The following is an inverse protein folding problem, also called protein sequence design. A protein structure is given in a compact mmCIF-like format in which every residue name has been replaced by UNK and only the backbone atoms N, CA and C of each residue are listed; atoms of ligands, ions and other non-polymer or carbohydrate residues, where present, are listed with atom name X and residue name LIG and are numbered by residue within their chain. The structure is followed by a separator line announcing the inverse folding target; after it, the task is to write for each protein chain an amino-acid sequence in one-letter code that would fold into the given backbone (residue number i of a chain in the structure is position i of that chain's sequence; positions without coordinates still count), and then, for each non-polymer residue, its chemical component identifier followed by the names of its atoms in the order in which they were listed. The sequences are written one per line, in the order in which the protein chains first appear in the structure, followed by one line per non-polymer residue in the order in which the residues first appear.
data_IF_229423864597
#
_entry.id   IF_229423864597
#
_cell.length_a   1.000
_cell.length_b   1.000
_cell.length_c   1.000
_cell.angle_alpha   90.00
_cell.angle_beta   90.00
_cell.angle_gamma   90.00
#
_symmetry.space_group_name_H-M   'P 1'
#
loop_
_entity.id
_entity.type
_entity.pdbx_description
1 polymer ?
#
# COMPACT_ATOMS: atom_id res chain seq x y z
N UNK A 1 71.03 -36.96 -25.63
CA UNK A 1 69.64 -36.03 -26.39
C UNK A 1 68.18 -35.93 -25.81
N UNK A 2 68.49 -34.62 -25.27
CA UNK A 2 67.55 -34.66 -23.67
C UNK A 2 66.72 -33.42 -24.80
N UNK A 3 65.80 -33.52 -24.91
CA UNK A 3 64.74 -32.60 -25.83
C UNK A 3 64.16 -31.24 -24.03
N UNK A 4 64.32 -30.03 -24.56
CA UNK A 4 63.68 -29.10 -23.52
C UNK A 4 62.58 -28.66 -24.35
N UNK A 5 61.11 -28.98 -23.46
CA UNK A 5 60.32 -28.46 -23.80
C UNK A 5 59.86 -27.17 -23.06
N UNK A 6 60.01 -25.60 -23.70
CA UNK A 6 59.53 -24.29 -23.04
C UNK A 6 58.36 -24.44 -22.84
N UNK A 7 57.87 -24.07 -21.41
CA UNK A 7 56.36 -23.89 -20.78
C UNK A 7 56.48 -22.19 -20.88
N UNK A 8 55.75 -21.40 -21.82
CA UNK A 8 55.11 -19.82 -21.59
C UNK A 8 53.99 -19.72 -20.59
N UNK A 9 54.68 -19.03 -19.81
CA UNK A 9 53.62 -18.40 -18.59
C UNK A 9 53.00 -17.45 -19.70
N UNK A 10 51.69 -17.40 -19.50
CA UNK A 10 50.21 -16.32 -19.88
C UNK A 10 50.28 -15.27 -18.86
N UNK A 11 50.61 -14.19 -18.38
CA UNK A 11 49.83 -13.60 -17.33
C UNK A 11 48.99 -12.97 -17.99
N UNK A 12 47.59 -13.10 -17.21
CA UNK A 12 46.54 -12.24 -16.97
C UNK A 12 46.68 -11.61 -15.92
N UNK A 13 46.36 -10.21 -16.33
CA UNK A 13 45.85 -8.93 -15.57
C UNK A 13 44.53 -9.32 -15.50
N UNK A 14 44.15 -10.17 -14.03
CA UNK A 14 42.85 -9.37 -14.07
C UNK A 14 42.80 -7.81 -12.84
N UNK A 15 41.86 -6.72 -14.19
CA UNK A 15 41.59 -5.41 -13.57
C UNK A 15 40.43 -6.18 -12.85
N UNK A 16 40.49 -5.93 -11.12
CA UNK A 16 39.25 -6.10 -10.39
C UNK A 16 38.53 -4.29 -10.43
N UNK A 17 38.05 -4.25 -11.88
CA UNK A 17 36.89 -2.94 -11.90
C UNK A 17 36.16 -3.46 -10.42
N UNK A 18 35.95 -2.70 -9.51
CA UNK A 18 35.24 -1.56 -8.13
C UNK A 18 33.97 -1.91 -9.10
N UNK A 19 33.28 -2.58 -9.81
CA UNK A 19 31.84 -2.27 -10.07
C UNK A 19 30.65 -2.30 -8.43
N UNK A 20 30.36 -1.10 -8.36
CA UNK A 20 29.15 -0.92 -6.99
C UNK A 20 28.17 -1.57 -7.73
N UNK A 21 27.70 -2.61 -7.73
CA UNK A 21 26.33 -3.23 -8.00
C UNK A 21 25.59 -2.70 -7.35
N UNK A 22 24.82 -1.14 -7.87
CA UNK A 22 23.42 -0.98 -7.45
C UNK A 22 22.21 -2.08 -7.66
N UNK A 23 22.06 -3.10 -7.23
CA UNK A 23 21.28 -4.15 -7.05
C UNK A 23 20.18 -3.80 -5.66
N UNK A 24 19.81 -2.45 -5.81
CA UNK A 24 18.66 -2.48 -4.21
C UNK A 24 17.32 -2.14 -5.08
N UNK A 25 16.42 -2.36 -6.17
CA UNK A 25 14.68 -2.27 -6.03
C UNK A 25 14.67 -3.27 -6.79
N UNK A 26 14.70 -4.74 -7.12
CA UNK A 26 14.05 -5.39 -8.04
C UNK A 26 12.93 -6.25 -6.88
N UNK A 27 12.77 -6.62 -5.73
CA UNK A 27 12.33 -7.28 -4.71
C UNK A 27 10.74 -7.16 -4.79
N UNK A 28 10.10 -5.98 -5.61
CA UNK A 28 8.80 -6.57 -6.49
C UNK A 28 8.98 -6.89 -7.70
N UNK A 29 8.40 -7.98 -7.36
CA UNK A 29 8.08 -8.89 -8.62
C UNK A 29 6.95 -7.45 -9.40
N UNK A 30 7.88 -7.07 -10.62
CA UNK A 30 7.18 -6.50 -11.56
C UNK A 30 6.18 -7.09 -12.21
N UNK A 31 4.86 -6.51 -12.04
CA UNK A 31 3.23 -7.18 -12.28
C UNK A 31 3.64 -7.16 -14.13
N UNK A 32 3.74 -8.56 -14.20
CA UNK A 32 3.64 -8.17 -15.61
C UNK A 32 2.68 -7.50 -16.19
N UNK A 33 2.85 -6.45 -17.60
CA UNK A 33 2.04 -5.79 -17.72
C UNK A 33 1.13 -6.85 -18.53
N UNK A 34 0.03 -6.52 -18.39
CA UNK A 34 -1.12 -7.44 -19.04
C UNK A 34 -1.29 -7.50 -20.68
N UNK A 35 -1.53 -8.36 -20.73
CA UNK A 35 -1.73 -8.72 -22.35
C UNK A 35 -2.47 -7.03 -22.73
N UNK A 36 -3.28 -6.50 -22.27
CA UNK A 36 -3.78 -5.26 -22.63
C UNK A 36 -3.25 -3.95 -22.56
N UNK A 37 -1.88 -4.35 -21.77
CA UNK A 37 -1.39 -3.10 -21.78
C UNK A 37 -1.52 -2.09 -20.65
N UNK A 38 -2.85 -2.74 -19.35
CA UNK A 38 -2.96 -2.07 -18.28
C UNK A 38 -1.97 -2.47 -16.92
N UNK A 39 -1.81 -1.48 -16.59
CA UNK A 39 -1.09 -1.73 -15.14
C UNK A 39 -1.98 -1.96 -13.96
N UNK A 40 -1.83 -3.05 -12.97
CA UNK A 40 -3.00 -3.40 -11.82
C UNK A 40 -2.37 -2.72 -10.75
N UNK A 41 -3.67 -2.41 -10.35
CA UNK A 41 -3.71 -2.36 -8.74
C UNK A 41 -4.57 -3.03 -7.92
N UNK A 42 -3.48 -4.25 -7.88
CA UNK A 42 -4.38 -5.66 -7.23
C UNK A 42 -4.93 -4.92 -5.41
N UNK A 43 -4.53 -4.11 -4.90
CA UNK A 43 -4.57 -4.10 -3.63
C UNK A 43 -4.59 -2.73 -3.26
N UNK A 44 -4.85 -2.58 -1.62
CA UNK A 44 -4.14 -1.47 -0.86
C UNK A 44 -2.97 -1.02 -1.00
N UNK A 45 -2.08 -0.10 -1.86
CA UNK A 45 -0.75 0.09 -1.64
C UNK A 45 -0.23 -0.45 -2.68
N UNK A 46 -0.68 -0.99 -3.72
CA UNK A 46 -0.51 -1.56 -4.86
C UNK A 46 0.14 -2.74 -5.26
N UNK A 47 1.15 -3.18 -4.53
CA UNK A 47 2.42 -4.06 -4.99
C UNK A 47 2.02 -4.94 -2.84
N UNK A 48 2.55 -5.88 -2.89
CA UNK A 48 2.71 -6.34 -1.47
C UNK A 48 3.46 -6.07 -0.38
N UNK A 49 4.59 -5.31 -0.97
CA UNK A 49 5.16 -4.50 0.11
C UNK A 49 4.42 -3.14 0.45
N UNK A 50 3.17 -2.45 0.35
CA UNK A 50 2.38 -2.02 -0.09
C UNK A 50 2.99 -0.21 -0.15
N UNK A 51 4.05 -0.13 -0.95
CA UNK A 51 4.64 0.53 -1.24
C UNK A 51 4.14 2.06 -1.83
N UNK A 52 2.89 2.11 -2.40
CA UNK A 52 1.83 3.08 -2.69
C UNK A 52 2.10 3.81 -4.00
N UNK A 53 3.40 3.15 -5.05
CA UNK A 53 4.46 3.82 -5.89
C UNK A 53 3.98 3.21 -7.13
N UNK A 54 4.02 3.80 -8.45
CA UNK A 54 3.58 3.36 -9.06
C UNK A 54 4.82 4.37 -10.22
N UNK A 55 5.68 3.08 -10.75
CA UNK A 55 7.14 4.20 -11.20
C UNK A 55 6.85 4.50 -12.50
N UNK A 56 6.40 4.50 -13.32
CA UNK A 56 5.97 4.13 -14.42
C UNK A 56 5.02 4.00 -15.23
N UNK A 57 4.74 5.90 -16.19
CA UNK A 57 3.58 5.87 -16.49
C UNK A 57 3.55 7.04 -17.85
N UNK A 58 2.77 6.78 -18.54
CA UNK A 58 2.87 7.70 -20.08
C UNK A 58 2.78 9.27 -19.92
N UNK A 59 3.56 9.91 -20.37
CA UNK A 59 3.94 11.55 -19.76
C UNK A 59 1.89 12.36 -19.92
N UNK A 60 1.09 11.42 -20.48
CA UNK A 60 -0.10 11.79 -20.80
C UNK A 60 -1.04 11.81 -19.40
N UNK A 61 0.07 11.25 -18.69
CA UNK A 61 -1.11 10.77 -17.02
C UNK A 61 -0.34 12.26 -16.39
N UNK A 62 0.90 12.68 -16.92
CA UNK A 62 1.58 14.09 -15.84
C UNK A 62 0.12 15.43 -15.66
N UNK A 63 0.28 16.15 -15.07
CA UNK A 63 -0.45 17.24 -14.38
C UNK A 63 -0.08 18.40 -15.94
N UNK A 64 -1.02 18.91 -16.47
CA UNK A 64 -2.69 19.35 -15.87
C UNK A 64 -3.35 18.78 -16.57
N UNK A 65 -4.12 17.88 -15.41
CA UNK A 65 -5.38 16.71 -15.97
C UNK A 65 -6.54 17.94 -15.25
N UNK A 66 -8.11 16.95 -16.08
CA UNK A 66 -9.03 17.39 -16.08
C UNK A 66 -9.95 16.08 -15.12
N UNK A 67 -11.12 16.58 -14.89
CA UNK A 67 -12.35 15.22 -15.06
C UNK A 67 -12.81 14.92 -16.14
N UNK A 68 -12.82 13.54 -16.39
CA UNK A 68 -13.18 13.16 -17.57
C UNK A 68 -15.04 12.84 -17.57
N UNK A 69 -15.15 11.84 -16.29
CA UNK A 69 -16.20 11.19 -15.85
C UNK A 69 -16.02 10.82 -14.62
N UNK A 70 -17.35 10.35 -14.07
CA UNK A 70 -17.10 9.96 -12.15
C UNK A 70 -18.36 8.37 -12.64
N UNK A 71 -17.97 7.89 -11.58
CA UNK A 71 -18.94 6.19 -11.80
C UNK A 71 -19.62 6.81 -9.82
N UNK A 72 -20.90 7.40 -9.75
CA UNK A 72 -21.58 7.07 -8.37
C UNK A 72 -21.21 5.78 -7.66
N UNK A 73 -21.11 5.43 -6.52
CA UNK A 73 -20.91 4.29 -5.48
C UNK A 73 -22.09 4.24 -4.80
N UNK A 74 -23.01 5.65 -4.65
CA UNK A 74 -24.21 5.78 -3.63
C UNK A 74 -23.97 5.43 -2.07
N UNK A 75 -22.59 5.51 -1.95
CA UNK A 75 -21.90 5.48 -0.64
C UNK A 75 -20.12 5.76 -0.58
N UNK A 76 -20.22 6.03 0.53
CA UNK A 76 -18.75 6.35 0.64
C UNK A 76 -17.50 5.57 0.34
N UNK A 77 -16.74 5.70 -0.54
CA UNK A 77 -15.58 4.83 -0.89
C UNK A 77 -14.48 5.38 0.02
N UNK A 78 -13.83 4.52 1.23
CA UNK A 78 -12.45 4.51 2.27
C UNK A 78 -11.43 4.15 1.93
N UNK A 79 -11.39 2.86 1.13
CA UNK A 79 -10.59 2.82 0.11
C UNK A 79 -10.40 2.54 -1.03
N UNK A 80 -9.07 3.04 -2.09
CA UNK A 80 -9.08 2.89 -3.45
C UNK A 80 -9.61 1.68 -4.25
N UNK A 81 -10.58 1.71 -5.21
CA UNK A 81 -10.97 0.27 -6.20
C UNK A 81 -9.15 -0.61 -6.16
N UNK A 82 -9.24 -1.59 -6.15
CA UNK A 82 -8.80 -2.63 -7.00
C UNK A 82 -8.60 -2.85 -8.22
N UNK A 83 -7.40 -2.56 -9.11
CA UNK A 83 -7.72 -2.61 -10.77
C UNK A 83 -6.92 -4.25 -11.17
N UNK A 84 -7.27 -4.92 -11.76
CA UNK A 84 -6.98 -6.11 -12.48
C UNK A 84 -7.21 -5.81 -13.85
N UNK A 85 -6.38 -6.00 -14.99
CA UNK A 85 -6.88 -6.43 -16.56
C UNK A 85 -7.99 -5.32 -16.62
N UNK A 86 -7.48 -3.92 -16.43
CA UNK A 86 -8.30 -2.52 -16.78
C UNK A 86 -9.83 -2.90 -16.24
N UNK A 87 -10.04 -3.45 -15.26
CA UNK A 87 -11.76 -3.64 -14.40
C UNK A 87 -11.30 -2.91 -12.97
N UNK A 88 -11.81 -2.04 -12.65
CA UNK A 88 -11.87 -1.81 -10.93
C UNK A 88 -12.86 -2.19 -10.55
N UNK A 89 -12.54 -2.56 -9.56
CA UNK A 89 -13.53 -3.45 -8.24
C UNK A 89 -13.17 -2.60 -7.14
N UNK A 90 -14.51 -1.61 -6.51
CA UNK A 90 -15.01 -0.76 -6.13
C UNK A 90 -15.71 -1.46 -5.23
N UNK A 91 -15.78 -1.32 -3.42
CA UNK A 91 -16.97 -1.63 -2.57
C UNK A 91 -16.79 -0.44 -2.41
N UNK A 92 -18.33 -0.31 -1.50
CA UNK A 92 -18.45 1.14 -0.69
C UNK A 92 -18.61 0.77 0.96
N UNK A 93 -18.71 1.11 1.90
CA UNK A 93 -19.15 1.60 3.41
C UNK A 93 -19.81 0.67 3.53
N UNK A 94 -21.40 0.24 2.78
CA UNK A 94 -22.42 -0.49 2.71
C UNK A 94 -22.24 -2.08 2.46
N UNK A 95 -20.95 -2.13 1.65
CA UNK A 95 -20.81 -3.72 1.53
C UNK A 95 -21.00 -3.71 -0.31
N UNK A 96 -21.62 -2.87 -0.51
CA UNK A 96 -22.01 -2.82 -1.82
C UNK A 96 -21.05 -2.80 -3.11
N UNK A 97 -21.02 -4.07 -3.70
CA UNK A 97 -19.16 -4.15 -4.37
C UNK A 97 -19.88 -3.49 -6.33
N UNK A 98 -19.20 -3.34 -7.03
CA UNK A 98 -19.32 -3.29 -8.38
C UNK A 98 -18.27 -3.39 -8.69
N UNK A 99 -18.06 -3.93 -10.10
CA UNK A 99 -16.79 -4.34 -11.06
C UNK A 99 -17.38 -3.48 -12.20
N UNK A 100 -16.16 -2.38 -12.60
CA UNK A 100 -16.59 -1.88 -13.52
C UNK A 100 -15.41 -1.64 -14.75
N UNK A 101 -15.78 -2.00 -15.61
CA UNK A 101 -14.59 -2.26 -17.03
C UNK A 101 -14.21 -0.34 -17.36
N UNK A 102 -13.03 -0.14 -17.04
CA UNK A 102 -12.97 1.59 -17.21
C UNK A 102 -12.79 1.69 -19.07
N UNK A 103 -12.59 1.35 -19.81
CA UNK A 103 -12.67 1.75 -20.96
C UNK A 103 -13.82 2.22 -21.85
N UNK A 104 -14.70 1.80 -21.37
CA UNK A 104 -16.04 2.48 -21.69
C UNK A 104 -16.94 2.63 -20.21
N UNK A 105 -16.49 2.59 -19.18
CA UNK A 105 -17.28 2.90 -18.02
C UNK A 105 -18.38 1.48 -17.60
N UNK A 106 -18.39 0.30 -18.24
CA UNK A 106 -19.78 -0.53 -18.39
C UNK A 106 -19.60 -1.10 -16.95
N UNK A 107 -20.54 -0.86 -16.65
CA UNK A 107 -20.67 -1.79 -14.90
C UNK A 107 -21.03 -3.82 -15.17
N UNK A 108 -20.26 -4.08 -15.29
CA UNK A 108 -20.01 -5.73 -15.83
C UNK A 108 -21.08 -6.85 -14.68
N UNK A 109 -20.82 -6.15 -12.94
CA UNK A 109 -21.92 -6.67 -12.15
C UNK A 109 -21.80 -5.58 -11.19
N UNK A 110 -23.06 -5.91 -10.13
CA UNK A 110 -23.22 -5.00 -9.25
C UNK A 110 -23.91 -6.16 -8.18
N UNK A 111 -23.03 -6.22 -6.48
CA UNK A 111 -23.33 -7.06 -5.76
C UNK A 111 -23.48 -6.70 -4.49
N UNK A 112 -24.81 -6.72 -3.71
CA UNK A 112 -24.82 -6.40 -2.37
C UNK A 112 -24.01 -7.53 -1.62
N UNK A 113 -22.50 -7.40 -1.13
CA UNK A 113 -21.82 -9.04 -0.50
C UNK A 113 -21.88 -8.68 1.20
N UNK A 114 -23.22 -7.74 1.56
CA UNK A 114 -24.04 -7.20 2.76
C UNK A 114 -24.01 -8.83 3.76
N UNK A 115 -23.33 -8.96 4.67
CA UNK A 115 -23.65 -10.31 5.47
C UNK A 115 -25.51 -9.96 5.91
N UNK A 116 -25.73 -11.12 6.17
CA UNK A 116 -27.28 -11.53 6.10
C UNK A 116 -27.72 -11.04 7.89
N UNK A 117 -26.71 -11.06 8.27
CA UNK A 117 -26.15 -10.15 9.59
C UNK A 117 -27.07 -8.62 9.60
N UNK A 118 -28.26 -8.40 10.60
CA UNK A 118 -28.85 -7.09 10.42
C UNK A 118 -28.21 -5.87 11.35
N UNK A 119 -26.74 -5.88 11.39
CA UNK A 119 -25.59 -5.31 11.47
C UNK A 119 -25.35 -4.53 10.41
N UNK A 120 -25.43 -3.27 10.69
CA UNK A 120 -25.00 -2.58 9.60
C UNK A 120 -23.39 -2.54 9.08
N UNK A 121 -22.92 -2.99 8.05
CA UNK A 121 -21.08 -3.52 8.16
C UNK A 121 -20.71 -1.90 7.63
N UNK A 122 -20.67 -0.65 8.66
CA UNK A 122 -20.32 0.61 8.75
C UNK A 122 -19.22 0.81 7.99
N UNK A 123 -17.53 -0.54 7.85
CA UNK A 123 -16.40 -0.38 7.07
C UNK A 123 -16.21 -1.54 6.54
N UNK A 124 -15.66 -1.22 5.66
CA UNK A 124 -15.34 -1.97 4.58
C UNK A 124 -13.59 -1.43 4.23
N UNK A 125 -13.19 -2.67 3.89
CA UNK A 125 -11.41 -2.56 3.75
C UNK A 125 -11.18 -2.75 2.69
N UNK A 126 -10.09 -1.96 2.35
CA UNK A 126 -9.14 -2.19 0.74
C UNK A 126 -9.67 -3.49 -0.08
N UNK A 127 -10.70 -3.20 -1.43
CA UNK A 127 -10.84 -4.54 -2.18
C UNK A 127 -9.58 -5.36 -2.13
N UNK A 128 -9.21 -6.37 -2.96
CA UNK A 128 -8.40 -7.08 -3.34
C UNK A 128 -8.48 -8.17 -4.39
N UNK A 129 -7.68 -7.93 -4.75
CA UNK A 129 -7.70 -9.36 -6.40
C UNK A 129 -6.68 -9.80 -6.53
N UNK A 130 -7.02 -11.42 -6.21
CA UNK A 130 -6.16 -12.09 -6.52
C UNK A 130 -6.55 -13.49 -7.66
N UNK A 131 -6.09 -13.97 -8.13
CA UNK A 131 -6.26 -15.14 -9.46
C UNK A 131 -8.17 -15.41 -9.60
N UNK A 132 -8.39 -14.24 -10.11
CA UNK A 132 -9.74 -14.19 -10.71
C UNK A 132 -10.96 -13.96 -9.53
N UNK A 133 -9.92 -14.07 -8.53
CA UNK A 133 -11.34 -13.86 -6.87
C UNK A 133 -10.95 -12.20 -6.59
N UNK A 134 -12.20 -11.62 -6.00
CA UNK A 134 -12.02 -10.63 -4.89
C UNK A 134 -12.26 -10.33 -3.93
N UNK A 135 -11.88 -9.96 -2.94
CA UNK A 135 -11.63 -9.77 -0.91
C UNK A 135 -12.09 -8.91 -0.53
N UNK A 136 -13.03 -8.70 0.52
CA UNK A 136 -13.42 -7.89 0.94
C UNK A 136 -13.35 -8.38 2.83
N UNK A 137 -12.68 -7.61 3.55
CA UNK A 137 -13.04 -7.81 5.39
C UNK A 137 -14.06 -6.34 5.38
N UNK A 138 -14.57 -6.67 6.23
CA UNK A 138 -15.44 -5.96 7.17
C UNK A 138 -15.31 -5.80 8.51
N UNK A 139 -15.82 -4.63 9.24
CA UNK A 139 -16.05 -3.99 10.31
C UNK A 139 -17.00 -5.65 10.95
N UNK A 140 -17.64 -5.42 10.83
CA UNK A 140 -18.72 -6.92 10.85
C UNK A 140 -17.84 -8.17 11.28
N UNK A 141 -16.65 -8.30 11.53
CA UNK A 141 -15.50 -9.66 11.42
C UNK A 141 -16.02 -10.58 9.94
N UNK A 142 -17.03 -9.90 8.99
CA UNK A 142 -16.86 -10.80 7.76
C UNK A 142 -15.38 -10.97 7.13
N UNK A 143 -15.40 -11.90 6.38
CA UNK A 143 -13.90 -11.77 5.45
C UNK A 143 -15.03 -12.46 4.07
N UNK A 144 -14.52 -12.32 2.59
CA UNK A 144 -15.61 -12.59 1.65
C UNK A 144 -14.49 -12.55 0.56
N UNK A 145 -15.18 -13.91 -0.26
CA UNK A 145 -14.12 -13.97 -1.97
C UNK A 145 -15.58 -13.84 -2.95
N UNK A 146 -15.63 -13.16 -4.23
CA UNK A 146 -16.49 -13.52 -5.14
C UNK A 146 -15.72 -13.55 -6.32
N UNK A 147 -16.62 -13.89 -7.31
CA UNK A 147 -15.33 -14.37 -8.56
C UNK A 147 -15.56 -12.60 -9.54
N UNK A 148 -14.42 -12.82 -10.00
CA UNK A 148 -14.16 -11.56 -10.50
C UNK A 148 -14.60 -10.97 -11.40
N UNK A 149 -15.30 -12.12 -12.20
CA UNK A 149 -15.72 -12.28 -13.59
C UNK A 149 -17.02 -11.96 -13.78
N UNK A 150 -17.90 -12.63 -12.31
CA UNK A 150 -19.12 -12.58 -12.22
C UNK A 150 -20.22 -11.77 -11.21
N UNK A 151 -18.96 -11.43 -10.38
CA UNK A 151 -19.61 -10.96 -8.81
C UNK A 151 -19.93 -12.38 -7.80
N UNK A 152 -20.26 -13.49 -8.46
CA UNK A 152 -20.63 -14.39 -7.44
C UNK A 152 -19.65 -14.82 -6.22
N UNK A 153 -20.90 -15.12 -5.31
CA UNK A 153 -20.18 -15.43 -4.24
C UNK A 153 -19.36 -16.85 -4.23
N UNK A 154 -18.13 -16.87 -3.65
CA UNK A 154 -17.13 -17.90 -3.80
C UNK A 154 -17.38 -18.46 -2.38
N UNK A 155 -16.86 -17.62 -1.30
CA UNK A 155 -17.61 -18.28 -0.14
C UNK A 155 -17.06 -17.03 0.89
N UNK A 156 -17.93 -17.33 1.89
CA UNK A 156 -18.22 -16.01 3.19
C UNK A 156 -17.73 -16.68 4.35
N UNK A 157 -16.85 -16.42 5.62
CA UNK A 157 -16.04 -16.53 6.56
C UNK A 157 -16.91 -15.56 7.99
N UNK A 158 -17.41 -15.74 8.64
CA UNK A 158 -17.01 -14.97 9.80
C UNK A 158 -16.71 -15.17 11.07
N UNK A 159 -15.45 -14.27 11.05
CA UNK A 159 -14.36 -14.61 12.41
C UNK A 159 -15.21 -13.83 13.43
N UNK A 160 -14.57 -14.13 14.63
CA UNK A 160 -15.24 -13.23 16.03
C UNK A 160 -14.02 -12.20 16.71
N UNK A 161 -13.99 -11.54 15.41
CA UNK A 161 -13.32 -10.56 15.16
C UNK A 161 -13.76 -9.17 14.51
N UNK A 162 -13.49 -7.75 14.91
CA UNK A 162 -13.70 -6.99 13.99
C UNK A 162 -12.43 -6.64 13.04
N UNK A 163 -13.03 -6.31 11.53
CA UNK A 163 -11.86 -6.08 10.39
C UNK A 163 -11.89 -4.98 10.01
N UNK A 164 -10.47 -4.21 10.55
CA UNK A 164 -10.19 -2.74 9.38
C UNK A 164 -8.90 -3.26 9.02
N UNK A 165 -7.68 -3.85 9.13
CA UNK A 165 -6.98 -4.30 8.12
C UNK A 165 -7.32 -4.93 6.87
N UNK A 166 -7.08 -4.25 5.65
CA UNK A 166 -6.93 -5.06 4.62
C UNK A 166 -6.17 -6.09 3.96
N UNK A 167 -7.21 -7.06 3.62
CA UNK A 167 -6.28 -8.18 3.17
C UNK A 167 -5.15 -8.21 2.27
N UNK A 168 -4.57 -8.94 2.99
CA UNK A 168 -3.20 -9.11 1.63
C UNK A 168 -3.04 -10.54 1.17
N UNK A 169 -2.91 -10.52 -0.32
CA UNK A 169 -3.11 -11.74 -1.06
C UNK A 169 -1.97 -12.39 -1.49
N UNK A 170 -0.92 -13.29 -0.97
CA UNK A 170 0.23 -13.57 -2.04
C UNK A 170 0.07 -15.13 -1.64
N UNK A 171 0.59 -15.97 -2.71
CA UNK A 171 0.84 -17.79 -2.99
C UNK A 171 -0.12 -18.54 -2.35
N UNK A 172 -1.23 -17.77 -2.82
CA UNK A 172 -2.53 -18.51 -2.39
C UNK A 172 -3.09 -18.52 -0.87
N UNK A 173 -2.50 -17.29 0.33
CA UNK A 173 -2.91 -17.31 1.22
C UNK A 173 -2.89 -15.76 1.41
N UNK A 174 -4.32 -15.06 1.85
CA UNK A 174 -4.81 -14.42 2.85
C UNK A 174 -4.15 -14.15 3.83
N UNK A 175 -3.41 -13.03 4.20
CA UNK A 175 -3.15 -12.41 6.03
C UNK A 175 -3.94 -10.67 5.70
N UNK A 176 -4.61 -10.95 7.11
CA UNK A 176 -5.04 -9.96 7.72
C UNK A 176 -4.70 -9.44 9.08
N UNK A 177 -4.82 -8.31 9.55
CA UNK A 177 -5.08 -8.16 11.31
C UNK A 177 -6.41 -7.92 11.91
N UNK A 178 -6.85 -8.40 12.93
CA UNK A 178 -7.64 -8.81 13.98
C UNK A 178 -7.51 -7.40 14.87
N UNK A 179 -8.94 -7.17 15.63
CA UNK A 179 -9.01 -6.07 16.38
C UNK A 179 -8.29 -6.55 17.74
N UNK A 180 -9.06 -8.38 17.92
CA UNK A 180 -8.92 -9.16 18.67
C UNK A 180 -7.18 -9.84 18.46
N UNK A 181 -6.06 -8.79 18.29
CA UNK A 181 -4.92 -9.16 18.87
C UNK A 181 -3.72 -9.98 17.28
N UNK A 182 -4.64 -10.63 16.61
CA UNK A 182 -4.40 -11.66 15.90
C UNK A 182 -3.98 -11.22 14.59
N UNK A 183 -2.86 -11.67 14.02
CA UNK A 183 -2.44 -11.86 13.19
C UNK A 183 -2.55 -12.89 11.77
N UNK A 184 -3.32 -13.09 11.02
CA UNK A 184 -4.37 -13.93 10.41
C UNK A 184 -3.70 -14.61 9.08
N UNK A 185 -3.14 -16.20 9.17
CA UNK A 185 -2.61 -16.38 7.70
C UNK A 185 -4.30 -17.43 7.20
N UNK A 186 -5.25 -16.95 5.85
CA UNK A 186 -6.26 -17.96 5.41
C UNK A 186 -5.62 -18.27 4.47
N UNK A 187 -6.30 -19.81 3.84
CA UNK A 187 -6.15 -20.14 2.51
C UNK A 187 -7.39 -19.15 1.43
N UNK A 188 -6.99 -18.88 0.72
CA UNK A 188 -7.11 -17.71 -0.21
C UNK A 188 -8.89 -18.41 -0.76
N UNK A 189 -8.56 -20.15 -1.27
CA UNK A 189 -9.61 -20.77 -2.37
C UNK A 189 -10.90 -21.16 -1.00
N UNK A 190 -10.79 -20.56 0.42
CA UNK A 190 -11.87 -21.16 0.75
C UNK A 190 -12.23 -20.63 2.58
N UNK A 191 -11.13 -19.96 2.61
CA UNK A 191 -10.90 -18.78 4.11
C UNK A 191 -10.59 -19.61 5.08
N UNK A 192 -10.11 -21.42 5.48
CA UNK A 192 -9.54 -21.59 6.16
C UNK A 192 -8.42 -21.33 6.77
N UNK A 193 -7.97 -21.14 7.72
CA UNK A 193 -6.84 -20.91 8.96
C UNK A 193 -5.78 -21.88 8.37
N UNK A 194 -4.70 -21.06 8.19
CA UNK A 194 -3.31 -21.87 7.90
C UNK A 194 -2.88 -21.76 9.35
N UNK A 195 -2.40 -20.18 9.59
CA UNK A 195 -1.59 -19.86 11.20
C UNK A 195 -2.53 -18.94 11.44
N UNK A 196 -2.55 -18.51 12.91
CA UNK A 196 -2.20 -16.95 13.44
C UNK A 196 -1.44 -17.01 14.36
N UNK A 197 -1.25 -15.74 14.59
CA UNK A 197 0.12 -14.91 15.48
C UNK A 197 -0.63 -14.01 16.40
N UNK A 198 -0.72 -14.54 18.03
CA UNK A 198 -0.99 -13.05 18.67
C UNK A 198 -0.41 -12.18 19.21
N UNK A 199 -0.38 -11.37 18.58
CA UNK A 199 0.24 -9.75 19.27
C UNK A 199 -0.11 -9.82 20.73
N UNK A 200 0.64 -8.71 21.01
CA UNK A 200 0.07 -7.83 22.41
C UNK A 200 -0.87 -6.74 22.11
N UNK A 201 -0.99 -7.06 21.25
CA UNK A 201 -1.85 -5.02 20.93
C UNK A 201 -2.89 -6.00 19.55
N UNK A 202 -4.08 -4.94 19.46
CA UNK A 202 -4.83 -5.24 18.19
C UNK A 202 -4.20 -4.67 16.77
N UNK A 203 -4.36 -5.22 15.54
CA UNK A 203 -3.90 -5.29 14.34
C UNK A 203 -5.02 -4.87 13.44
N UNK A 204 -4.88 -3.68 13.46
CA UNK A 204 -5.45 -2.33 12.68
C UNK A 204 -4.90 -2.03 11.40
N UNK A 205 -3.52 -1.79 11.73
CA UNK A 205 -2.55 -1.84 9.82
C UNK A 205 -2.57 -3.09 9.09
N UNK A 206 -2.83 -2.41 8.25
CA UNK A 206 -2.46 -3.92 7.13
C UNK A 206 -1.52 -4.55 6.71
N UNK A 207 -1.46 -5.82 6.64
CA UNK A 207 -0.14 -6.26 6.83
C UNK A 207 0.59 -6.50 5.34
N UNK A 208 1.89 -6.36 5.31
CA UNK A 208 2.79 -6.42 4.05
C UNK A 208 3.45 -7.40 3.90
N UNK A 209 3.59 -8.00 2.70
CA UNK A 209 4.62 -8.81 2.70
C UNK A 209 6.05 -8.50 1.71
N UNK A 210 7.82 -9.02 2.24
CA UNK A 210 8.01 -9.00 1.21
C UNK A 210 9.70 -10.42 1.77
N UNK A 211 9.85 -10.79 0.32
CA UNK A 211 10.73 -12.22 0.92
C UNK A 211 11.03 -13.21 1.18
N UNK A 212 9.60 -13.28 1.70
CA UNK A 212 8.96 -14.86 2.55
C UNK A 212 8.53 -14.27 4.04
N UNK A 213 8.31 -12.88 3.91
CA UNK A 213 7.88 -12.00 5.59
C UNK A 213 7.08 -11.68 5.64
N UNK A 214 5.68 -11.25 6.33
CA UNK A 214 4.43 -11.10 6.76
C UNK A 214 5.10 -9.87 7.54
N UNK A 215 4.67 -8.53 7.40
CA UNK A 215 4.88 -7.68 8.32
C UNK A 215 3.74 -7.08 8.75
N UNK A 216 4.03 -6.54 10.22
CA UNK A 216 2.72 -6.30 10.66
C UNK A 216 3.13 -5.14 11.98
N UNK A 217 2.23 -4.79 12.23
CA UNK A 217 2.12 -3.73 13.52
C UNK A 217 0.83 -3.21 14.40
N UNK A 218 1.13 -3.35 15.60
CA UNK A 218 -0.12 -3.65 16.32
C UNK A 218 -0.59 -2.03 17.54
N UNK A 219 -1.25 -2.14 18.14
CA UNK A 219 -1.19 -0.84 18.65
C UNK A 219 -0.85 -0.84 20.17
N UNK A 220 0.00 -1.59 20.54
CA UNK A 220 0.72 -1.85 21.96
C UNK A 220 2.24 -1.58 21.30
N UNK A 221 2.74 -0.36 20.80
CA UNK A 221 3.84 0.43 19.72
C UNK A 221 4.80 -1.14 19.47
N UNK A 222 4.00 -2.02 19.05
CA UNK A 222 4.92 -2.97 18.61
C UNK A 222 4.80 -3.28 16.93
N UNK A 223 6.06 -3.45 15.90
CA UNK A 223 6.18 -4.25 14.59
C UNK A 223 6.98 -5.24 15.21
N UNK A 224 6.38 -6.23 14.03
CA UNK A 224 6.84 -7.59 13.57
C UNK A 224 7.38 -7.89 12.23
N UNK A 225 8.26 -8.84 11.80
CA UNK A 225 8.21 -9.63 10.64
C UNK A 225 7.74 -11.37 10.98
N UNK A 226 7.02 -11.56 10.43
CA UNK A 226 6.64 -13.16 10.52
C UNK A 226 6.92 -13.97 9.15
N UNK A 227 7.51 -15.23 10.04
CA UNK A 227 7.50 -16.27 8.38
C UNK A 227 6.38 -16.13 7.76
N UNK A 228 6.10 -15.74 6.72
CA UNK A 228 4.83 -16.14 5.91
C UNK A 228 4.31 -17.80 5.86
N UNK A 229 5.19 -18.95 6.28
CA UNK A 229 4.67 -19.52 5.98
C UNK A 229 4.18 -20.81 7.23
N UNK A 230 5.03 -20.29 8.06
CA UNK A 230 4.78 -20.51 9.65
C UNK A 230 3.75 -19.73 10.86
N UNK A 231 4.08 -18.38 10.52
CA UNK A 231 3.46 -17.23 11.12
C UNK A 231 4.62 -16.97 12.44
N UNK A 232 5.48 -17.95 12.38
CA UNK A 232 6.89 -17.18 13.60
C UNK A 232 7.50 -15.98 13.67
N UNK A 233 7.48 -15.22 14.51
CA UNK A 233 8.22 -14.55 14.45
C UNK A 233 9.90 -14.55 14.36
N UNK A 234 10.07 -13.93 13.31
CA UNK A 234 11.46 -13.68 12.73
C UNK A 234 11.86 -12.25 13.69
N UNK A 235 10.99 -11.33 14.03
CA UNK A 235 12.08 -10.75 14.71
C UNK A 235 10.50 -9.60 15.11
N UNK A 236 10.74 -8.41 16.71
CA UNK A 236 10.11 -7.84 16.81
C UNK A 236 10.56 -6.63 17.80
N UNK A 237 10.48 -5.85 17.54
CA UNK A 237 9.91 -4.65 18.20
C UNK A 237 9.38 -3.45 18.76
N UNK A 238 9.12 -3.26 20.03
CA UNK A 238 8.91 -2.33 20.79
C UNK A 238 9.16 -1.00 20.89
N UNK A 239 8.39 -0.28 20.11
CA UNK A 239 9.08 1.45 20.05
C UNK A 239 8.58 2.01 21.43
N UNK A 240 8.09 1.85 21.61
CA UNK A 240 7.80 2.68 23.42
C UNK A 240 9.07 3.07 24.18
N UNK A 241 10.03 1.96 23.89
CA UNK A 241 11.42 2.02 24.68
C UNK A 241 12.44 2.78 23.64
N UNK A 242 11.90 3.37 22.28
CA UNK A 242 12.97 4.05 21.39
C UNK A 242 12.55 5.54 21.24
N UNK A 243 13.30 5.91 21.40
CA UNK A 243 13.06 7.71 21.49
C UNK A 243 12.68 8.20 19.70
N UNK A 244 11.13 9.19 19.78
CA UNK A 244 11.39 9.97 20.78
C UNK A 244 10.12 9.04 21.14
N UNK A 245 10.76 8.66 23.09
CA UNK A 245 9.59 7.77 23.86
C UNK A 245 8.35 7.86 24.04
N UNK A 246 7.54 7.20 23.85
CA UNK A 246 5.84 7.00 23.64
C UNK A 246 5.42 5.98 23.62
N UNK A 247 3.91 6.11 23.82
CA UNK A 247 3.13 5.08 23.32
C UNK A 247 2.10 5.71 22.42
N UNK A 248 1.87 4.65 21.42
CA UNK A 248 1.20 5.27 20.42
C UNK A 248 0.90 3.85 19.80
N UNK A 249 -0.28 3.50 19.01
CA UNK A 249 -1.07 2.48 18.04
C UNK A 249 -0.04 2.48 16.73
N UNK A 250 0.14 1.67 16.43
CA UNK A 250 0.31 1.40 14.74
C UNK A 250 -0.65 1.92 14.00
N UNK A 251 -1.57 2.43 13.38
CA UNK A 251 -2.76 2.72 12.47
C UNK A 251 -2.00 2.42 10.99
N UNK A 252 -1.39 2.83 10.57
CA UNK A 252 -0.58 3.28 9.54
C UNK A 252 0.08 1.59 9.25
N UNK A 253 -0.14 1.52 7.84
CA UNK A 253 0.00 -0.33 7.63
C UNK A 253 1.73 0.43 7.17
N UNK A 254 2.37 -0.84 7.31
CA UNK A 254 3.70 -0.84 7.03
C UNK A 254 4.40 -0.65 5.53
N UNK A 255 5.03 -0.08 5.16
CA UNK A 255 5.53 -0.44 3.34
C UNK A 255 6.77 -0.89 3.56
N UNK A 256 7.31 -1.61 2.49
CA UNK A 256 8.84 -2.01 2.54
C UNK A 256 9.37 -1.82 1.58
N UNK A 257 10.50 -1.03 1.99
CA UNK A 257 11.84 -0.64 0.23
C UNK A 257 12.75 -0.54 0.66
N UNK A 258 13.97 -0.67 -0.21
CA UNK A 258 15.39 -0.47 0.07
C UNK A 258 15.98 -0.81 1.32
N UNK A 259 15.66 -2.77 1.75
CA UNK A 259 15.62 -2.74 3.26
C UNK A 259 15.48 -2.51 4.64
N UNK A 260 14.08 -1.41 4.10
CA UNK A 260 13.68 -1.29 5.19
C UNK A 260 12.07 -1.16 5.21
N UNK A 261 11.53 -1.65 6.64
CA UNK A 261 9.91 -1.18 6.70
C UNK A 261 9.93 -0.10 7.57
N UNK A 262 9.02 1.27 6.42
CA UNK A 262 8.57 2.07 7.12
C UNK A 262 6.84 2.02 8.02
N UNK A 263 7.13 2.72 9.03
CA UNK A 263 5.72 2.31 9.76
C UNK A 263 5.34 3.76 10.37
N UNK A 264 4.12 4.42 10.77
CA UNK A 264 4.31 5.15 11.49
C UNK A 264 2.83 5.15 12.73
N UNK A 265 3.33 5.80 13.75
CA UNK A 265 2.55 5.59 15.10
C UNK A 265 1.79 6.67 14.67
N UNK A 266 -0.08 6.70 15.51
CA UNK A 266 -0.42 7.29 15.78
C UNK A 266 -0.30 8.67 16.48
N UNK A 267 0.58 8.69 17.31
CA UNK A 267 1.68 9.39 18.45
C UNK A 267 2.46 10.58 17.34
N UNK A 268 2.37 10.65 16.05
CA UNK A 268 2.71 11.07 15.14
C UNK A 268 4.40 10.70 14.19
N UNK A 269 5.25 9.30 15.03
CA UNK A 269 6.26 9.36 14.91
C UNK A 269 6.20 8.05 13.87
N UNK A 270 6.82 8.50 12.72
CA UNK A 270 7.55 7.82 11.27
C UNK A 270 8.74 6.66 12.01
N UNK A 271 9.04 5.44 12.05
CA UNK A 271 10.05 4.75 12.19
C UNK A 271 10.38 4.20 10.70
N UNK A 272 11.68 4.03 11.18
CA UNK A 272 12.06 3.13 9.38
C UNK A 272 13.13 2.34 10.58
N UNK A 273 12.58 0.70 10.11
CA UNK A 273 13.11 -0.60 10.77
C UNK A 273 14.16 -1.67 9.68
N UNK A 274 15.21 -1.77 9.95
CA UNK A 274 16.15 -2.62 9.22
C UNK A 274 14.81 -3.71 8.76
N UNK A 275 14.61 -3.94 7.90
CA UNK A 275 14.18 -5.19 7.07
C UNK A 275 14.24 -6.53 7.70
N UNK A 276 15.68 -6.76 8.21
CA UNK A 276 15.72 -8.24 8.47
C UNK A 276 15.69 -8.46 9.90
N UNK A 277 16.61 -7.38 10.89
CA UNK A 277 16.52 -7.38 12.17
C UNK A 277 15.70 -6.33 12.89
N UNK A 278 14.60 -5.93 12.24
CA UNK A 278 14.17 -5.02 13.09
C UNK A 278 14.15 -3.87 14.14
N UNK A 279 15.79 -3.49 13.71
CA UNK A 279 16.36 -2.54 14.89
C UNK A 279 16.11 -1.65 14.01
N UNK A 280 15.48 -0.41 15.07
CA UNK A 280 15.40 1.02 14.44
C UNK A 280 16.48 1.82 13.99
N UNK A 281 16.63 2.76 12.77
CA UNK A 281 17.34 2.83 11.80
C UNK A 281 17.39 4.42 11.96
N UNK A 282 15.99 4.74 12.07
CA UNK A 282 15.37 6.22 12.02
C UNK A 282 14.21 6.84 12.60
N UNK A 283 13.76 7.67 13.50
CA UNK A 283 12.32 7.88 13.86
C UNK A 283 12.27 9.29 13.08
N UNK A 284 11.27 9.97 13.20
CA UNK A 284 11.01 11.53 12.76
C UNK A 284 9.44 11.76 13.04
N UNK A 285 9.39 12.92 13.47
CA UNK A 285 8.68 13.42 14.35
C UNK A 285 7.85 14.11 13.28
N UNK A 286 6.25 13.85 13.10
CA UNK A 286 5.81 14.69 12.32
C UNK A 286 5.04 15.58 12.80
N UNK A 287 5.05 15.93 13.74
CA UNK A 287 4.62 17.04 15.19
C UNK A 287 3.23 16.68 15.17
N UNK A 288 2.11 15.73 14.98
CA UNK A 288 0.83 15.68 14.68
C UNK A 288 0.71 14.62 14.58
N UNK A 289 -0.80 13.31 15.22
CA UNK A 289 -1.03 12.53 14.58
C UNK A 289 -1.13 11.77 13.09
N UNK A 290 -0.54 10.51 12.80
CA UNK A 290 -0.18 10.21 11.29
C UNK A 290 -1.02 9.01 11.40
N UNK A 291 -2.20 9.06 10.58
CA UNK A 291 -2.97 7.60 10.18
C UNK A 291 -2.97 7.41 9.01
N UNK A 292 -1.94 8.08 7.96
CA UNK A 292 -1.88 7.66 6.72
C UNK A 292 -0.70 6.39 6.89
N UNK A 293 -0.64 5.67 5.87
CA UNK A 293 0.43 4.74 5.43
C UNK A 293 1.64 5.32 4.79
N UNK A 294 2.91 4.91 4.85
CA UNK A 294 4.10 5.86 4.29
C UNK A 294 3.68 5.51 2.77
N UNK A 295 3.99 6.53 2.08
CA UNK A 295 3.99 6.21 0.45
C UNK A 295 5.69 5.79 0.33
N UNK A 296 5.98 4.86 -0.25
CA UNK A 296 7.55 5.18 -0.30
C UNK A 296 7.92 4.74 -2.17
N UNK A 297 9.03 5.52 -2.43
CA UNK A 297 9.43 5.78 -3.76
C UNK A 297 10.70 6.50 -3.88
N UNK A 298 11.45 5.90 -5.25
CA UNK A 298 12.55 6.48 -5.82
C UNK A 298 12.32 6.79 -7.22
N UNK A 299 11.87 8.09 -6.91
CA UNK A 299 11.38 8.82 -8.25
C UNK A 299 12.99 9.56 -8.95
N UNK A 300 12.69 9.09 -10.06
CA UNK A 300 14.11 9.37 -11.14
C UNK A 300 14.64 10.85 -10.57
N UNK A 301 15.70 10.83 -10.97
CA UNK A 301 16.37 12.44 -10.23
C UNK A 301 16.27 12.29 -9.19
N UNK A 302 15.89 11.80 -8.25
CA UNK A 302 15.42 11.86 -6.36
C UNK A 302 16.50 11.12 -5.19
N UNK A 303 16.77 11.27 -4.45
CA UNK A 303 16.81 10.08 -3.15
C UNK A 303 15.53 9.31 -3.10
N UNK A 304 15.82 7.83 -2.82
CA UNK A 304 14.82 7.06 -2.21
C UNK A 304 13.96 7.87 -1.06
N UNK A 305 12.73 7.57 -0.88
CA UNK A 305 11.95 9.15 0.41
C UNK A 305 10.82 8.29 0.24
N UNK A 306 10.25 8.42 1.82
CA UNK A 306 9.60 8.25 2.02
C UNK A 306 8.01 9.47 2.18
N UNK A 307 6.61 9.31 1.54
CA UNK A 307 6.14 10.46 1.61
C UNK A 307 4.90 10.68 2.69
N UNK A 308 4.40 11.40 3.30
CA UNK A 308 3.28 10.98 4.72
C UNK A 308 2.92 12.57 5.12
N UNK A 309 1.53 12.41 5.35
CA UNK A 309 1.26 13.45 5.99
C UNK A 309 0.59 13.21 7.30
N UNK A 310 0.37 14.37 8.16
CA UNK A 310 -0.09 14.61 9.64
C UNK A 310 -1.23 15.23 9.27
N UNK A 311 -1.71 15.22 10.37
CA UNK A 311 -3.45 15.98 11.13
C UNK A 311 -3.32 17.47 11.57
N UNK A 312 -2.07 17.93 11.79
CA UNK A 312 -1.88 19.46 11.13
C UNK A 312 -1.51 20.15 9.82
N UNK A 313 -2.36 18.99 9.19
CA UNK A 313 -1.73 19.70 7.90
C UNK A 313 -0.39 19.92 6.70
N UNK A 314 0.71 19.03 7.92
CA UNK A 314 2.05 19.28 7.14
C UNK A 314 1.96 17.66 6.28
N UNK A 315 2.17 18.11 5.31
CA UNK A 315 2.80 16.53 4.29
C UNK A 315 4.30 16.95 4.15
N UNK A 316 5.12 16.04 4.40
CA UNK A 316 6.53 15.15 4.14
C UNK A 316 7.10 14.75 2.88
N UNK A 317 8.19 15.00 2.37
CA UNK A 317 8.93 13.85 1.71
C UNK A 317 10.21 14.56 2.85
N UNK A 318 10.41 12.35 3.35
CA UNK A 318 11.70 12.18 4.34
C UNK A 318 12.80 11.63 3.63
N UNK A 319 13.77 11.79 3.46
CA UNK A 319 15.00 10.72 2.88
C UNK A 319 14.79 9.35 4.01
N UNK A 320 14.41 8.28 2.72
CA UNK A 320 14.38 7.18 3.08
C UNK A 320 15.34 6.24 4.06
N UNK A 321 16.67 7.07 3.89
CA UNK A 321 17.93 6.13 4.17
C UNK A 321 18.21 6.91 5.69
N UNK A 322 17.78 8.58 6.02
CA UNK A 322 18.53 8.75 6.86
C UNK A 322 17.28 9.36 7.55
N UNK A 323 15.92 9.61 7.69
CA UNK A 323 15.33 9.75 8.47
C UNK A 323 15.09 11.47 8.39
N UNK A 324 15.48 12.07 7.49
CA UNK A 324 15.63 13.43 7.42
C UNK A 324 15.31 14.10 6.28
N UNK A 325 14.35 15.30 6.48
CA UNK A 325 12.97 15.69 5.72
C UNK A 325 13.78 16.33 4.25
N UNK A 326 13.28 16.17 3.34
CA UNK A 326 13.89 16.92 2.32
C UNK A 326 12.86 18.18 1.76
N UNK A 327 11.39 17.62 1.86
CA UNK A 327 10.85 18.91 1.81
C UNK A 327 9.51 18.71 2.66
N UNK A 328 8.90 19.87 2.91
CA UNK A 328 8.02 19.89 3.61
C UNK A 328 6.18 20.89 2.73
N UNK A 329 5.69 21.06 2.93
CA UNK A 329 4.46 21.40 2.61
C UNK A 329 3.31 21.22 3.20
N UNK A 330 2.62 22.21 3.09
CA UNK A 330 1.42 22.84 4.15
C UNK A 330 0.10 22.49 3.28
N UNK A 331 -0.28 21.46 3.58
CA UNK A 331 -2.03 20.46 2.71
C UNK A 331 -2.89 21.99 2.93
N UNK A 332 -3.21 22.86 3.97
CA UNK A 332 -4.00 23.43 4.52
C UNK A 332 -5.28 22.69 5.50
N UNK A 333 -4.83 21.84 5.64
CA UNK A 333 -5.92 20.97 6.64
C UNK A 333 -5.44 19.57 7.14
N UNK A 334 -5.90 18.80 7.90
CA UNK A 334 -5.68 17.45 8.66
C UNK A 334 -5.38 16.64 6.97
N UNK A 335 -4.23 15.82 6.97
CA UNK A 335 -4.32 14.63 6.35
C UNK A 335 -3.85 13.34 6.73
N UNK A 336 -5.41 12.76 6.99
CA UNK A 336 -5.70 11.77 7.15
C UNK A 336 -5.43 10.06 6.49
N UNK A 337 -5.47 10.65 5.28
CA UNK A 337 -5.23 9.65 4.51
C UNK A 337 -3.42 9.12 3.57
N UNK A 338 -3.90 8.15 3.14
CA UNK A 338 -2.42 7.78 3.00
C UNK A 338 -2.22 8.38 1.44
N UNK A 339 -1.26 8.49 0.93
CA UNK A 339 -0.42 9.55 -0.20
C UNK A 339 -0.04 8.48 -1.37
N UNK A 340 -0.06 8.75 -2.26
CA UNK A 340 -0.11 8.06 -3.76
C UNK A 340 1.13 8.40 -4.50
N UNK A 341 2.36 7.39 -5.16
CA UNK A 341 3.16 8.24 -5.67
C UNK A 341 3.49 7.69 -7.38
N UNK A 342 2.69 8.62 -8.42
CA UNK A 342 2.93 7.70 -9.54
C UNK A 342 3.32 8.98 -10.34
N UNK A 343 4.24 8.31 -11.38
CA UNK A 343 5.32 8.61 -11.93
C UNK A 343 6.24 10.05 -10.72
N UNK A 344 6.63 10.47 -11.49
CA UNK A 344 6.98 12.26 -10.67
C UNK A 344 6.10 12.94 -9.81
N UNK A 345 4.78 12.65 -9.60
CA UNK A 345 3.76 13.72 -9.09
C UNK A 345 3.25 12.13 -7.86
N UNK A 346 3.06 13.21 -6.05
CA UNK A 346 2.84 12.71 -5.03
C UNK A 346 1.12 13.54 -4.66
N UNK A 347 0.40 12.63 -4.76
CA UNK A 347 -1.08 12.82 -4.47
C UNK A 347 -1.13 13.00 -3.25
N UNK A 348 -2.01 13.76 -2.21
CA UNK A 348 -2.52 13.63 -0.97
C UNK A 348 -3.84 14.45 -0.90
N UNK A 349 -5.03 14.64 -0.37
CA UNK A 349 -5.93 15.15 -0.08
C UNK A 349 -5.94 15.55 1.84
N UNK A 350 -6.44 17.11 1.68
CA UNK A 350 -7.32 17.10 2.89
C UNK A 350 -8.96 17.11 2.99
N UNK A 351 -9.61 16.48 3.78
CA UNK A 351 -11.33 16.94 3.99
C UNK A 351 -11.43 18.01 4.39
N UNK A 352 -10.41 19.07 5.32
CA UNK A 352 -10.92 20.22 5.51
C UNK A 352 -10.99 21.04 4.24
N UNK A 353 -9.94 21.19 3.42
CA UNK A 353 -9.95 21.74 2.05
C UNK A 353 -10.78 21.37 1.00
N UNK A 354 -11.46 20.26 1.38
CA UNK A 354 -12.00 19.75 0.11
C UNK A 354 -11.14 19.12 -1.08
N UNK A 355 -10.37 18.98 -0.75
CA UNK A 355 -9.15 18.81 -1.91
C UNK A 355 -7.97 18.27 -2.24
N UNK A 356 -7.66 17.51 -3.60
CA UNK A 356 -6.58 16.51 -3.84
C UNK A 356 -5.80 17.56 -4.41
N UNK A 357 -4.46 17.54 -3.89
CA UNK A 357 -3.31 17.99 -4.60
C UNK A 357 -1.91 16.94 -4.90
N UNK A 358 -2.03 17.29 -6.06
CA UNK A 358 -0.16 16.62 -6.81
C UNK A 358 0.90 18.10 -6.78
N UNK A 359 2.08 17.30 -5.74
CA UNK A 359 2.88 17.39 -5.70
C UNK A 359 4.21 16.86 -6.46
N UNK A 360 5.10 17.89 -7.00
CA UNK A 360 5.95 17.42 -7.97
C UNK A 360 6.95 16.73 -6.36
N UNK A 361 7.48 15.34 -6.72
CA UNK A 361 7.84 14.30 -5.78
C UNK A 361 9.71 14.97 -5.66
N UNK A 362 10.08 15.97 -6.29
CA UNK A 362 11.36 16.40 -5.93
C UNK A 362 11.81 17.32 -5.26
N UNK A 363 10.43 18.21 -5.68
CA UNK A 363 11.04 19.78 -4.94
C UNK A 363 9.67 20.09 -3.88
N UNK A 364 8.49 19.34 -4.08
CA UNK A 364 7.43 19.47 -3.06
C UNK A 364 6.56 20.87 -3.82
N UNK A 365 6.44 21.34 -4.72
CA UNK A 365 6.04 22.11 -5.24
C UNK A 365 4.94 21.78 -6.08
N UNK A 366 3.45 22.05 -5.86
CA UNK A 366 2.34 22.05 -6.63
C UNK A 366 2.30 22.41 -7.84
N UNK A 367 1.83 21.33 -8.34
CA UNK A 367 2.00 20.80 -9.73
C UNK A 367 0.36 20.67 -10.18
N UNK A 368 -0.45 20.23 -9.28
CA UNK A 368 -2.23 19.79 -9.28
C UNK A 368 -2.54 19.80 -8.30
N UNK A 369 -3.96 20.23 -8.53
CA UNK A 369 -5.28 20.34 -7.58
C UNK A 369 -6.52 20.34 -8.57
N UNK A 370 -7.37 19.58 -7.38
CA UNK A 370 -8.87 19.26 -7.79
C UNK A 370 -9.74 19.87 -6.45
N UNK A 371 -10.55 19.72 -6.41
CA UNK A 371 -11.86 20.45 -5.11
C UNK A 371 -12.06 19.22 -5.32
N UNK A 372 -11.62 18.00 -4.89
CA UNK A 372 -12.65 16.74 -4.24
C UNK A 372 -11.49 16.32 -3.37
N UNK A 373 -11.92 15.45 -2.85
CA UNK A 373 -10.94 15.00 -1.39
C UNK A 373 -11.49 13.22 -1.36
N UNK A 374 -10.68 12.34 -0.97
CA UNK A 374 -10.77 10.92 -0.70
C UNK A 374 -9.64 10.22 0.61
N UNK A 375 -9.79 9.82 1.22
CA UNK A 375 -8.57 8.79 2.14
C UNK A 375 -7.48 8.56 1.33
N UNK A 376 -7.39 7.83 0.36
CA UNK A 376 -6.20 7.68 -1.25
C UNK A 376 -6.80 8.37 -2.15
N UNK A 377 -6.21 9.38 -2.35
CA UNK A 377 -6.71 9.95 -3.06
C UNK A 377 -7.05 9.62 -4.68
N UNK A 378 -5.64 8.95 -5.29
CA UNK A 378 -5.10 8.79 -6.55
C UNK A 378 -4.42 6.91 -6.98
N UNK A 379 -5.02 6.51 -7.73
CA UNK A 379 -4.46 5.12 -8.78
C UNK A 379 -4.56 5.02 -10.15
N UNK A 380 -4.13 4.35 -10.34
CA UNK A 380 -3.83 4.37 -11.86
C UNK A 380 -4.25 2.84 -12.06
N UNK A 381 -4.63 2.52 -13.92
CA UNK A 381 -4.27 1.43 -14.61
C UNK A 381 -3.08 1.78 -15.61
N UNK A 382 -2.31 2.79 -15.58
CA UNK A 382 -1.32 3.09 -16.34
C UNK A 382 -1.71 3.93 -17.28
N UNK A 383 -2.91 4.04 -17.90
CA UNK A 383 -3.30 4.74 -18.98
C UNK A 383 -4.18 6.01 -18.56
N UNK A 384 -4.81 5.72 -17.45
CA UNK A 384 -5.74 6.73 -16.41
C UNK A 384 -5.52 7.00 -14.96
N UNK A 385 -5.43 7.86 -14.77
CA UNK A 385 -5.76 8.47 -13.38
C UNK A 385 -7.18 8.18 -12.71
N UNK A 386 -7.41 7.54 -11.70
CA UNK A 386 -8.61 7.28 -11.13
C UNK A 386 -8.74 8.53 -9.58
N UNK A 387 -9.44 9.33 -9.34
CA UNK A 387 -9.19 10.31 -8.21
C UNK A 387 -10.90 9.10 -7.36
N UNK A 388 -10.13 8.57 -6.14
CA UNK A 388 -11.18 8.16 -5.38
C UNK A 388 -11.76 9.67 -4.45
N UNK A 389 -12.53 9.70 -4.80
CA UNK A 389 -13.69 10.59 -4.35
C UNK A 389 -14.54 10.32 -2.95
N UNK A 390 -15.36 11.15 -2.42
CA UNK A 390 -16.24 10.79 -1.26
C UNK A 390 -16.71 9.70 -1.60
N UNK A 391 -17.67 9.81 -2.64
CA UNK A 391 -18.97 9.15 -3.21
C UNK A 391 -18.80 8.38 -4.70
N UNK A 392 -17.81 8.44 -5.06
CA UNK A 392 -17.47 8.74 -6.96
C UNK A 392 -15.89 8.39 -7.27
N UNK A 393 -15.63 7.55 -7.75
CA UNK A 393 -14.60 7.16 -9.01
C UNK A 393 -14.36 8.04 -9.87
N UNK A 394 -13.39 9.16 -9.87
CA UNK A 394 -13.71 9.77 -11.06
C UNK A 394 -11.89 9.66 -11.71
N UNK A 395 -12.73 9.44 -13.28
CA UNK A 395 -11.42 9.38 -14.28
C UNK A 395 -11.10 11.08 -14.56
N UNK A 396 -9.86 10.60 -14.78
CA UNK A 396 -8.75 12.27 -15.01
C UNK A 396 -8.15 11.88 -16.39
N UNK A 397 -8.36 13.16 -17.34
CA UNK A 397 -7.59 12.97 -18.31
C UNK A 397 -6.77 13.93 -18.46
N UNK A 398 -5.55 14.04 -19.54
CA UNK A 398 -4.77 15.14 -19.97
C UNK A 398 -5.64 16.31 -20.15
N UNK A 399 -5.47 18.03 -19.84
CA UNK A 399 -6.22 18.87 -20.19
C UNK A 399 -6.22 19.16 -21.73
#
# INVERSE_FOLDING_TARGET
MRVAASLTLVLALLLAGCGSSDEGATGASASKASSSGYVDWPLFGRVPARTHYLPRQERALDPPLKQAWSINTHALIEFPPAIHDGVAYVINKYGNGKAVRLRDRKVLWELNVRPSDKGNPNFVTGPVYYRGAVYGAFLSGHLAAGDAKTGKKLWVRKLNAHLESSPLAVDGTLYLGTDTTDVLALRASDGKTRWSFNAPGAIKASPSYHDGNVFAADYESSAFALDAKTGKPVWRTNTSKVPPYGHGGFFSSPAIAFGRVYAARDDGTVFAFDEQTGKVAWSFDAGDYVYGSPAVARVPGTPPSVYIGAENGRFFAIDARTGKPRWRYDVGGPVPGTATVIGHTVYTSSFKTQETTGLDARTGKRTFHIKQAGYTPMVSDGKRLFLVGYYDLIGLEPK
#
